data_IF_094790885023
#
_entry.id   IF_094790885023
#
_cell.length_a   1.000
_cell.length_b   1.000
_cell.length_c   1.000
_cell.angle_alpha   90.00
_cell.angle_beta   90.00
_cell.angle_gamma   90.00
#
_symmetry.space_group_name_H-M   'P 1'
#
loop_
_entity.id
_entity.type
_entity.pdbx_description
1 polymer ?
#
# COMPACT_ATOMS: atom_id res chain seq x y z
N UNK A 1 51.38 21.35 -21.94
CA UNK A 1 50.92 21.83 -23.79
C UNK A 1 49.39 23.21 -23.61
N UNK A 2 49.78 24.27 -23.42
CA UNK A 2 49.36 24.95 -23.26
C UNK A 2 47.87 24.80 -24.90
N UNK A 3 46.83 24.82 -24.88
CA UNK A 3 45.74 25.87 -25.92
C UNK A 3 44.74 26.81 -25.37
N UNK A 4 45.24 27.77 -25.80
CA UNK A 4 44.37 29.08 -25.07
C UNK A 4 42.48 29.46 -25.95
N UNK A 5 42.01 29.26 -24.83
CA UNK A 5 40.72 29.88 -24.64
C UNK A 5 40.43 31.76 -25.44
N UNK A 6 40.52 31.74 -26.31
CA UNK A 6 40.54 33.19 -26.89
C UNK A 6 39.96 34.12 -28.18
N UNK A 7 39.13 32.95 -28.53
CA UNK A 7 38.05 33.56 -30.28
C UNK A 7 36.59 34.05 -29.43
N UNK A 8 36.18 33.68 -28.67
CA UNK A 8 35.05 34.04 -27.78
C UNK A 8 34.33 35.20 -27.22
N UNK A 9 35.07 35.79 -27.23
CA UNK A 9 34.77 37.19 -26.68
C UNK A 9 34.70 38.51 -27.84
N UNK A 10 35.22 38.35 -29.36
CA UNK A 10 35.60 38.90 -29.78
C UNK A 10 34.17 39.00 -30.61
N UNK A 11 33.50 38.14 -31.15
CA UNK A 11 32.55 38.09 -31.86
C UNK A 11 31.22 38.29 -31.29
N UNK A 12 31.12 38.16 -30.34
CA UNK A 12 30.11 38.75 -28.70
C UNK A 12 30.08 40.64 -28.82
N UNK A 13 31.36 41.09 -28.89
CA UNK A 13 31.30 42.36 -28.90
C UNK A 13 30.91 43.24 -30.29
N UNK A 14 31.42 42.57 -31.50
CA UNK A 14 31.03 42.61 -32.16
C UNK A 14 29.49 43.05 -32.74
N UNK A 15 28.29 42.03 -32.04
CA UNK A 15 27.57 42.34 -32.10
C UNK A 15 26.41 42.97 -31.26
N UNK A 16 27.16 43.19 -30.39
CA UNK A 16 26.56 44.34 -29.16
C UNK A 16 26.78 45.45 -29.72
N UNK A 17 28.04 45.66 -30.35
CA UNK A 17 28.41 47.41 -31.15
C UNK A 17 27.19 47.43 -32.19
N UNK A 18 26.73 46.36 -33.54
CA UNK A 18 26.22 46.41 -34.17
C UNK A 18 24.52 47.10 -33.38
N UNK A 19 24.05 46.49 -32.95
CA UNK A 19 22.93 46.60 -32.03
C UNK A 19 22.59 47.58 -31.40
N UNK A 20 23.54 48.72 -30.79
CA UNK A 20 23.81 50.14 -29.99
C UNK A 20 23.73 50.32 -31.15
N UNK A 21 24.58 50.72 -32.33
CA UNK A 21 24.14 51.82 -33.58
C UNK A 21 23.04 51.59 -34.34
N UNK A 22 22.39 50.48 -34.15
CA UNK A 22 20.86 50.40 -34.78
C UNK A 22 20.05 51.08 -34.05
N UNK A 23 20.21 50.95 -32.64
CA UNK A 23 19.02 51.42 -31.59
C UNK A 23 19.47 53.11 -31.67
N UNK A 24 20.68 53.42 -31.70
CA UNK A 24 20.34 55.17 -31.50
C UNK A 24 20.09 55.50 -33.41
N UNK A 25 20.78 55.13 -34.34
CA UNK A 25 19.58 55.25 -35.56
C UNK A 25 18.28 55.23 -35.62
N UNK A 26 17.88 54.19 -35.26
CA UNK A 26 16.17 54.48 -34.68
C UNK A 26 16.17 55.69 -34.15
N UNK A 27 16.46 55.75 -32.66
CA UNK A 27 16.17 56.54 -31.90
C UNK A 27 16.31 57.82 -32.48
N UNK A 28 17.24 58.18 -33.37
CA UNK A 28 17.56 59.14 -34.00
C UNK A 28 16.49 60.01 -35.09
N UNK A 29 15.73 58.67 -35.83
CA UNK A 29 14.71 59.06 -36.61
C UNK A 29 13.85 59.14 -35.97
N UNK A 30 13.06 58.71 -34.81
CA UNK A 30 12.17 58.33 -34.14
C UNK A 30 11.99 60.35 -33.54
N UNK A 31 13.19 60.33 -33.07
CA UNK A 31 13.05 62.22 -32.77
C UNK A 31 13.02 62.90 -33.39
N UNK A 32 13.71 62.53 -34.63
CA UNK A 32 13.42 64.00 -35.93
C UNK A 32 11.75 63.54 -36.43
N UNK A 33 11.33 62.17 -36.12
CA UNK A 33 9.67 62.26 -36.91
C UNK A 33 8.75 63.13 -36.12
N UNK A 34 9.28 63.12 -34.23
CA UNK A 34 8.63 64.04 -33.32
C UNK A 34 8.79 64.96 -33.64
N UNK A 35 9.88 65.79 -33.94
CA UNK A 35 10.14 67.38 -34.03
C UNK A 35 9.22 67.74 -34.87
N UNK A 36 9.29 66.63 -36.13
CA UNK A 36 8.50 67.54 -37.52
C UNK A 36 7.23 66.98 -37.49
N UNK A 37 6.18 66.65 -36.14
CA UNK A 37 4.94 66.48 -36.03
C UNK A 37 5.14 67.67 -34.93
N UNK A 38 5.77 67.99 -34.12
CA UNK A 38 5.56 69.34 -33.28
C UNK A 38 5.54 70.25 -34.10
N UNK A 39 6.55 70.57 -35.24
CA UNK A 39 6.60 71.97 -36.31
C UNK A 39 4.87 71.65 -37.06
N UNK A 40 4.31 70.89 -37.30
CA UNK A 40 3.07 70.72 -37.79
C UNK A 40 2.11 70.70 -36.74
N UNK A 41 2.20 70.40 -35.50
CA UNK A 41 1.30 71.27 -34.54
C UNK A 41 1.26 72.64 -34.18
N UNK A 42 2.15 73.34 -34.57
CA UNK A 42 2.39 74.41 -34.02
C UNK A 42 2.04 75.95 -35.23
N UNK A 43 2.23 75.43 -36.04
CA UNK A 43 1.60 75.93 -37.53
C UNK A 43 0.50 76.58 -37.41
N UNK A 44 0.33 77.59 -36.85
CA UNK A 44 -1.08 78.40 -36.50
C UNK A 44 -1.15 79.46 -37.55
N UNK A 45 -2.29 78.96 -38.65
CA UNK A 45 -2.85 80.42 -39.49
C UNK A 45 -3.46 79.38 -40.71
N UNK A 46 -3.37 78.34 -40.88
CA UNK A 46 -3.91 77.61 -42.45
C UNK A 46 -4.21 76.17 -42.14
N UNK A 47 -5.50 75.96 -41.10
CA UNK A 47 -6.38 74.40 -40.56
C UNK A 47 -6.52 73.76 -41.95
N UNK A 48 -6.21 73.94 -43.07
CA UNK A 48 -6.63 72.85 -44.05
C UNK A 48 -5.22 72.41 -45.10
N UNK A 49 -3.94 73.22 -44.90
CA UNK A 49 -2.80 72.39 -44.77
C UNK A 49 -2.37 71.50 -44.05
N UNK A 50 -2.37 71.74 -43.09
CA UNK A 50 -1.80 70.86 -41.71
C UNK A 50 -2.52 69.64 -41.70
N UNK A 51 -4.06 70.20 -42.16
CA UNK A 51 -5.05 68.38 -42.10
C UNK A 51 -4.22 67.67 -42.88
N UNK A 52 -4.24 68.02 -44.37
CA UNK A 52 -3.70 67.22 -45.26
C UNK A 52 -2.25 66.29 -44.63
N UNK A 53 -1.18 67.14 -44.77
CA UNK A 53 -0.07 66.62 -44.29
C UNK A 53 -0.33 65.39 -43.02
N UNK A 54 -1.15 65.88 -41.84
CA UNK A 54 -1.89 65.48 -40.87
C UNK A 54 -2.23 63.80 -41.36
N UNK A 55 -2.91 63.49 -42.35
CA UNK A 55 -3.38 62.58 -43.13
C UNK A 55 -2.31 61.80 -43.53
N UNK A 56 -1.83 62.58 -44.36
CA UNK A 56 0.10 61.90 -45.03
C UNK A 56 0.47 61.23 -43.98
N UNK A 57 0.89 61.88 -42.84
CA UNK A 57 1.83 61.23 -41.93
C UNK A 57 1.06 59.71 -41.27
N UNK A 58 -0.25 60.36 -41.03
CA UNK A 58 -0.69 58.55 -40.78
C UNK A 58 -0.90 57.69 -40.96
N UNK A 59 -0.97 58.20 -42.96
CA UNK A 59 -1.07 57.19 -43.91
C UNK A 59 0.27 56.00 -43.85
N UNK A 60 1.52 57.24 -44.02
CA UNK A 60 2.78 56.33 -43.62
C UNK A 60 3.06 55.30 -42.76
N UNK A 61 2.70 56.15 -41.50
CA UNK A 61 2.85 55.33 -39.44
C UNK A 61 2.15 54.16 -40.28
N UNK A 62 0.73 54.32 -41.02
CA UNK A 62 -0.43 53.08 -40.94
C UNK A 62 1.00 52.15 -41.74
N UNK A 63 0.96 52.31 -43.13
CA UNK A 63 1.87 51.52 -44.14
C UNK A 63 3.13 51.17 -43.34
N UNK A 64 3.91 51.94 -42.23
CA UNK A 64 4.97 51.30 -41.34
C UNK A 64 4.99 50.36 -40.59
N UNK A 65 3.71 50.68 -39.76
CA UNK A 65 3.12 49.32 -39.07
C UNK A 65 2.56 47.86 -39.61
N UNK A 66 1.89 48.09 -40.67
CA UNK A 66 1.67 47.05 -41.83
C UNK A 66 3.18 46.29 -41.94
N UNK A 67 4.13 46.76 -42.33
CA UNK A 67 5.46 46.56 -43.31
C UNK A 67 6.16 45.90 -41.65
N UNK A 68 6.01 46.50 -40.39
CA UNK A 68 6.35 45.86 -39.26
C UNK A 68 5.79 44.78 -38.55
N UNK A 69 4.37 44.36 -38.75
CA UNK A 69 3.76 43.27 -38.72
C UNK A 69 4.07 42.41 -39.61
N UNK A 70 4.26 42.64 -40.53
CA UNK A 70 4.51 41.48 -41.61
C UNK A 70 5.90 40.87 -41.33
N UNK A 71 6.54 41.93 -41.12
CA UNK A 71 8.18 41.14 -40.70
C UNK A 71 8.15 40.47 -39.78
N UNK A 72 7.14 40.50 -38.67
CA UNK A 72 7.29 39.92 -37.37
C UNK A 72 6.58 38.59 -37.56
N UNK A 73 5.95 38.36 -38.53
CA UNK A 73 5.02 37.19 -38.74
C UNK A 73 5.78 36.02 -39.36
N UNK A 74 6.84 36.82 -40.64
CA UNK A 74 7.64 36.14 -41.31
C UNK A 74 8.79 35.99 -40.61
N UNK A 75 9.10 36.57 -39.50
CA UNK A 75 10.60 36.47 -38.53
C UNK A 75 9.99 34.83 -37.36
N UNK A 76 9.06 34.96 -36.91
CA UNK A 76 8.16 33.70 -36.27
C UNK A 76 7.85 32.79 -36.84
N UNK A 77 7.42 33.04 -37.78
CA UNK A 77 7.55 31.64 -39.19
C UNK A 77 8.91 31.00 -39.12
N UNK A 78 9.85 31.83 -39.35
CA UNK A 78 11.26 30.87 -39.59
C UNK A 78 11.51 30.57 -38.15
N UNK A 79 11.14 31.08 -37.76
CA UNK A 79 12.01 30.79 -36.12
C UNK A 79 11.33 29.01 -35.71
N UNK A 80 10.27 29.07 -35.62
CA UNK A 80 9.05 28.20 -35.78
C UNK A 80 10.10 27.23 -36.90
N UNK A 81 9.94 26.96 -38.45
CA UNK A 81 10.30 26.27 -39.31
C UNK A 81 11.55 25.79 -38.69
N UNK A 82 12.56 26.64 -38.10
CA UNK A 82 14.04 26.38 -37.55
C UNK A 82 13.94 25.30 -36.44
N UNK A 83 12.97 25.72 -35.20
CA UNK A 83 13.02 24.55 -34.33
C UNK A 83 12.44 23.49 -34.60
N UNK A 84 11.20 23.28 -35.67
CA UNK A 84 10.93 22.20 -36.38
C UNK A 84 12.11 21.32 -37.13
N UNK A 85 12.94 22.14 -37.38
CA UNK A 85 14.23 21.63 -38.43
C UNK A 85 14.82 21.15 -37.65
N UNK A 86 15.23 21.90 -36.21
CA UNK A 86 16.34 21.27 -35.42
C UNK A 86 15.35 19.80 -34.66
N UNK A 87 14.46 20.11 -34.21
CA UNK A 87 13.61 18.99 -33.63
C UNK A 87 13.75 17.91 -34.76
N UNK A 88 13.74 18.08 -36.13
CA UNK A 88 13.72 16.80 -36.98
C UNK A 88 15.12 16.16 -36.90
N UNK A 89 16.52 16.97 -36.84
CA UNK A 89 17.86 16.74 -36.90
C UNK A 89 17.97 16.11 -35.53
N UNK A 90 17.37 16.71 -34.93
CA UNK A 90 17.54 15.80 -33.18
C UNK A 90 16.82 14.65 -32.85
N UNK A 91 16.14 14.01 -34.08
CA UNK A 91 15.12 12.66 -33.84
C UNK A 91 16.34 11.70 -33.62
N UNK A 92 16.10 11.12 -32.55
CA UNK A 92 16.77 9.89 -31.96
C UNK A 92 16.84 8.97 -32.80
N UNK A 93 17.64 8.38 -33.75
CA UNK A 93 17.41 7.33 -34.44
C UNK A 93 16.81 6.18 -33.84
N UNK A 94 15.84 5.92 -34.68
CA UNK A 94 14.77 4.89 -33.86
C UNK A 94 14.96 3.85 -33.49
N UNK A 95 16.69 2.61 -34.17
CA UNK A 95 17.35 1.86 -33.71
C UNK A 95 17.78 1.98 -32.28
N UNK A 96 18.40 3.40 -32.05
CA UNK A 96 19.28 3.75 -31.05
C UNK A 96 18.33 3.80 -29.42
N UNK A 97 17.09 4.43 -30.06
CA UNK A 97 16.06 4.21 -29.30
C UNK A 97 15.82 3.02 -28.69
N UNK A 98 15.75 2.02 -29.93
CA UNK A 98 15.01 0.20 -29.19
C UNK A 98 16.11 -0.01 -28.63
N UNK A 99 18.11 0.20 -28.97
CA UNK A 99 18.73 -0.14 -28.33
C UNK A 99 18.56 0.38 -26.91
N UNK A 100 18.86 1.75 -26.81
CA UNK A 100 18.79 1.95 -25.32
C UNK A 100 17.21 1.24 -24.72
N UNK A 101 16.37 1.55 -24.88
CA UNK A 101 15.19 0.32 -24.02
C UNK A 101 15.46 -0.73 -23.96
N UNK A 102 16.20 -1.73 -24.89
CA UNK A 102 16.35 -3.25 -24.37
C UNK A 102 17.41 -2.82 -23.49
N UNK A 103 18.42 -1.84 -23.38
CA UNK A 103 19.51 -1.83 -22.35
C UNK A 103 18.71 -1.36 -21.30
N UNK A 104 18.05 -0.63 -21.03
CA UNK A 104 16.94 0.07 -19.72
C UNK A 104 16.47 -1.57 -19.16
N UNK A 105 15.80 -1.88 -19.99
CA UNK A 105 14.82 -3.24 -19.66
C UNK A 105 16.01 -4.22 -19.11
N UNK A 106 16.94 -4.75 -19.49
CA UNK A 106 18.47 -5.56 -18.79
C UNK A 106 18.57 -5.23 -17.68
N UNK A 107 18.98 -3.73 -17.88
CA UNK A 107 19.51 -3.27 -16.00
C UNK A 107 18.48 -3.67 -15.18
N UNK A 108 16.43 -3.28 -15.33
CA UNK A 108 15.65 -3.24 -14.36
C UNK A 108 15.41 -4.73 -14.54
N UNK A 109 15.59 -5.81 -15.14
CA UNK A 109 15.42 -7.25 -15.11
C UNK A 109 16.72 -7.68 -14.19
N UNK A 110 17.80 -7.33 -14.06
CA UNK A 110 19.00 -7.63 -13.29
C UNK A 110 19.00 -6.97 -11.91
N UNK A 111 18.23 -5.90 -11.63
CA UNK A 111 17.99 -4.96 -10.28
C UNK A 111 16.88 -5.69 -9.88
N UNK A 112 15.96 -5.88 -10.79
CA UNK A 112 14.75 -6.86 -9.76
C UNK A 112 15.08 -8.49 -9.54
N UNK A 113 16.10 -9.01 -10.27
CA UNK A 113 16.56 -9.96 -9.37
C UNK A 113 17.56 -10.15 -8.37
N UNK A 114 18.25 -9.26 -8.10
CA UNK A 114 18.63 -8.64 -6.74
C UNK A 114 17.90 -8.29 -5.52
N UNK A 115 16.34 -7.83 -5.89
CA UNK A 115 15.86 -7.32 -5.13
C UNK A 115 15.17 -8.39 -4.52
N UNK A 116 13.87 -9.28 -5.52
CA UNK A 116 13.92 -10.85 -5.15
C UNK A 116 14.49 -11.49 -4.05
N UNK A 117 15.90 -11.49 -4.72
CA UNK A 117 17.07 -12.24 -3.69
C UNK A 117 17.14 -11.92 -2.35
N UNK A 118 17.27 -10.45 -2.38
CA UNK A 118 17.67 -9.65 -1.16
C UNK A 118 16.14 -10.32 -0.26
N UNK A 119 15.03 -9.69 -0.74
CA UNK A 119 13.66 -10.08 -0.38
C UNK A 119 13.69 -11.66 0.27
N UNK A 120 13.87 -12.72 -0.32
CA UNK A 120 14.59 -14.01 -0.30
C UNK A 120 14.97 -14.23 1.18
N UNK A 121 16.55 -13.56 1.11
CA UNK A 121 16.97 -13.73 2.44
C UNK A 121 17.14 -12.81 3.20
N UNK A 122 16.41 -11.82 3.00
CA UNK A 122 15.60 -11.15 4.55
C UNK A 122 14.41 -11.79 5.14
N UNK A 123 13.54 -12.09 4.32
CA UNK A 123 12.37 -12.62 4.86
C UNK A 123 12.61 -14.37 5.39
N UNK A 124 14.14 -15.42 4.59
CA UNK A 124 14.15 -16.30 5.90
C UNK A 124 15.19 -15.72 7.11
N UNK A 125 15.57 -15.05 7.23
CA UNK A 125 16.48 -14.74 8.04
C UNK A 125 16.16 -14.00 9.49
N UNK A 126 14.54 -13.40 9.03
CA UNK A 126 13.79 -12.89 9.93
C UNK A 126 13.09 -13.79 10.30
N UNK A 127 12.92 -15.38 9.92
CA UNK A 127 11.55 -16.18 10.18
C UNK A 127 12.74 -16.94 10.78
N UNK A 128 13.76 -17.17 10.95
CA UNK A 128 14.94 -18.02 11.39
C UNK A 128 15.25 -17.28 13.26
N UNK A 129 15.39 -15.58 12.86
CA UNK A 129 15.46 -15.24 13.66
C UNK A 129 14.38 -14.96 15.08
N UNK A 130 13.49 -14.91 14.61
CA UNK A 130 12.44 -15.00 15.47
C UNK A 130 12.04 -16.73 15.94
N UNK A 131 12.78 -17.82 15.54
CA UNK A 131 13.00 -19.27 15.70
C UNK A 131 11.69 -20.23 15.58
N UNK A 132 10.78 -19.65 14.09
CA UNK A 132 9.36 -20.40 14.26
C UNK A 132 10.29 -21.89 13.46
N UNK A 133 9.50 -22.81 14.12
CA UNK A 133 9.77 -23.48 13.69
C UNK A 133 8.97 -24.70 14.21
N UNK A 134 8.92 -26.04 14.03
CA UNK A 134 7.73 -27.05 14.32
C UNK A 134 8.84 -27.65 15.22
N UNK A 135 8.78 -27.91 16.53
CA UNK A 135 9.70 -29.27 17.22
C UNK A 135 8.54 -30.35 17.26
N UNK A 136 7.56 -29.98 18.09
CA UNK A 136 6.35 -31.02 18.69
C UNK A 136 5.29 -30.14 18.28
N UNK A 137 5.46 -29.12 18.67
CA UNK A 137 3.74 -27.90 18.28
C UNK A 137 4.80 -27.14 17.42
N UNK A 138 3.96 -26.15 16.57
CA UNK A 138 4.55 -24.69 16.20
C UNK A 138 5.09 -23.62 17.35
N UNK A 139 6.18 -23.12 17.36
CA UNK A 139 6.91 -22.32 18.50
C UNK A 139 7.21 -20.97 17.79
N UNK A 140 7.52 -20.02 18.15
CA UNK A 140 7.65 -18.80 17.61
C UNK A 140 8.64 -18.27 19.40
N UNK A 141 9.80 -17.63 19.34
CA UNK A 141 10.92 -17.45 20.34
C UNK A 141 10.54 -17.99 21.04
N UNK A 142 10.80 -19.69 21.04
CA UNK A 142 10.52 -20.42 21.75
C UNK A 142 9.45 -20.66 22.84
N UNK A 143 8.53 -19.87 22.66
CA UNK A 143 6.72 -20.10 22.74
C UNK A 143 6.24 -20.81 22.37
N UNK A 144 5.36 -21.96 22.59
CA UNK A 144 4.97 -22.37 22.26
C UNK A 144 3.13 -22.37 22.30
N UNK A 145 3.15 -22.12 20.18
CA UNK A 145 1.23 -21.41 19.93
C UNK A 145 0.50 -23.24 20.07
N UNK A 146 -0.83 -22.94 21.10
CA UNK A 146 -1.41 -24.25 20.91
C UNK A 146 -1.60 -24.34 19.89
N UNK A 147 -1.92 -25.61 19.19
CA UNK A 147 -2.12 -26.02 17.92
C UNK A 147 -3.75 -25.77 17.11
N UNK A 148 -4.51 -25.18 18.10
CA UNK A 148 -5.41 -24.74 17.92
C UNK A 148 -6.33 -23.50 18.31
N UNK A 149 -7.22 -22.96 17.96
CA UNK A 149 -7.94 -21.75 19.18
C UNK A 149 -7.95 -21.51 19.86
N UNK A 150 -9.35 -22.69 19.83
CA UNK A 150 -10.45 -23.26 20.89
C UNK A 150 -9.41 -23.83 22.02
N UNK A 151 -8.02 -23.89 22.33
CA UNK A 151 -6.79 -24.46 23.77
C UNK A 151 -6.43 -23.25 23.85
N UNK A 152 -6.71 -22.02 23.34
CA UNK A 152 -5.99 -20.89 23.66
C UNK A 152 -7.15 -20.31 25.44
N UNK A 153 -7.81 -21.10 25.46
CA UNK A 153 -8.80 -20.29 26.87
C UNK A 153 -7.98 -21.57 28.14
N UNK A 154 -6.79 -22.56 27.06
CA UNK A 154 -6.04 -22.72 28.37
C UNK A 154 -4.85 -22.42 28.75
N UNK A 155 -4.31 -21.68 27.86
CA UNK A 155 -2.79 -20.86 28.11
C UNK A 155 -3.56 -19.52 29.41
N UNK A 156 -2.42 -19.51 29.80
CA UNK A 156 -2.18 -17.87 30.23
C UNK A 156 -2.34 -17.29 29.15
N UNK A 157 -3.00 -15.72 29.91
CA UNK A 157 -3.22 -14.72 28.96
C UNK A 157 -1.93 -13.73 28.51
N UNK A 158 -0.92 -13.73 29.19
CA UNK A 158 -0.09 -12.88 29.20
C UNK A 158 1.27 -14.12 28.19
N UNK A 159 0.96 -15.57 28.10
CA UNK A 159 1.69 -16.48 27.01
C UNK A 159 1.04 -16.25 25.62
N UNK A 160 0.03 -16.40 25.42
CA UNK A 160 -0.80 -15.91 24.00
C UNK A 160 -0.46 -14.96 23.73
N UNK A 161 -0.91 -13.28 24.13
CA UNK A 161 -0.20 -12.14 23.71
C UNK A 161 1.00 -11.89 23.44
N UNK A 162 1.90 -12.26 24.30
CA UNK A 162 3.31 -12.75 23.74
C UNK A 162 3.60 -13.20 22.75
N UNK A 163 2.85 -14.52 22.15
CA UNK A 163 3.26 -15.34 20.89
C UNK A 163 2.51 -14.02 20.09
N UNK A 164 1.61 -13.91 20.20
CA UNK A 164 0.67 -12.67 19.35
C UNK A 164 1.20 -11.73 18.79
N UNK A 165 2.36 -10.93 19.85
CA UNK A 165 3.32 -9.92 19.64
C UNK A 165 4.64 -10.36 18.64
N UNK A 166 4.97 -11.90 18.76
CA UNK A 166 5.77 -12.02 17.75
C UNK A 166 5.52 -11.93 17.02
N UNK A 167 4.50 -12.66 16.61
CA UNK A 167 3.76 -13.03 15.63
C UNK A 167 3.57 -11.80 14.44
N UNK A 168 2.63 -10.40 15.11
CA UNK A 168 3.05 -9.58 14.61
C UNK A 168 3.83 -8.33 14.11
N UNK A 169 5.29 -8.57 15.02
CA UNK A 169 6.22 -8.01 14.60
C UNK A 169 6.96 -9.04 13.74
N UNK A 170 6.90 -10.20 13.57
CA UNK A 170 7.25 -11.17 12.51
C UNK A 170 6.22 -10.66 11.05
N UNK A 171 5.26 -10.40 10.82
CA UNK A 171 4.51 -10.18 9.67
C UNK A 171 4.60 -8.73 9.23
N UNK A 172 5.39 -7.78 10.32
CA UNK A 172 5.49 -6.31 9.57
C UNK A 172 6.72 -6.39 9.48
N UNK A 173 7.68 -7.21 9.62
CA UNK A 173 8.89 -7.14 9.09
C UNK A 173 8.62 -7.76 7.87
N UNK A 174 7.89 -9.11 7.26
CA UNK A 174 7.76 -9.83 6.59
C UNK A 174 7.45 -9.16 5.34
N UNK A 175 5.92 -8.39 5.97
CA UNK A 175 4.99 -7.50 5.17
C UNK A 175 6.15 -6.09 4.39
N UNK A 176 6.92 -5.82 5.17
CA UNK A 176 7.40 -4.56 4.45
C UNK A 176 8.82 -5.14 3.64
N UNK A 177 9.67 -6.36 4.13
CA UNK A 177 10.46 -6.58 3.11
C UNK A 177 9.84 -7.23 2.10
N UNK A 178 8.99 -7.93 1.70
CA UNK A 178 7.86 -7.95 0.71
C UNK A 178 7.67 -6.99 -0.08
N UNK A 179 7.22 -5.51 0.42
CA UNK A 179 6.20 -4.80 -0.02
C UNK A 179 4.98 -5.31 -0.55
N UNK A 180 4.14 -5.74 0.45
CA UNK A 180 2.94 -6.27 0.15
C UNK A 180 2.24 -5.85 1.54
N UNK A 181 0.84 -5.36 1.54
CA UNK A 181 -0.12 -4.47 2.29
C UNK A 181 -0.76 -5.79 2.28
N UNK A 182 -1.29 -6.29 3.65
CA UNK A 182 -2.00 -7.41 3.84
C UNK A 182 -3.71 -6.65 3.93
N UNK A 183 -4.43 -7.64 3.89
CA UNK A 183 -5.93 -7.11 4.34
C UNK A 183 -6.45 -6.52 5.57
N UNK A 184 -6.11 -6.90 6.65
CA UNK A 184 -5.69 -6.61 8.01
C UNK A 184 -4.88 -5.96 8.63
N UNK A 185 -4.31 -5.05 9.14
CA UNK A 185 -3.30 -4.40 9.65
C UNK A 185 -3.36 -4.54 10.83
N UNK A 186 -2.50 -5.02 11.47
CA UNK A 186 -1.89 -4.82 13.47
C UNK A 186 -1.53 -3.50 13.54
N UNK A 187 -2.41 -2.74 14.37
CA UNK A 187 -1.80 -1.48 15.26
C UNK A 187 -2.27 -1.16 16.03
N UNK A 188 -1.06 -0.61 16.71
CA UNK A 188 -1.03 0.07 18.38
C UNK A 188 -2.12 1.65 18.44
N UNK A 189 -2.40 1.08 19.31
CA UNK A 189 -2.68 2.89 20.04
C UNK A 189 -1.40 3.83 20.58
N UNK A 190 -1.58 4.65 19.99
CA UNK A 190 -0.44 5.85 20.62
C UNK A 190 -0.52 6.57 21.58
N UNK A 191 -1.88 6.63 22.12
CA UNK A 191 -2.46 7.39 22.94
C UNK A 191 -2.82 6.11 24.36
N UNK A 192 -3.48 5.23 24.46
CA UNK A 192 -3.64 4.35 25.35
C UNK A 192 -3.17 3.29 25.62
N UNK A 193 -2.35 2.91 27.00
CA UNK A 193 -1.35 1.86 26.72
C UNK A 193 -0.43 1.46 25.84
N UNK A 194 0.71 2.03 26.09
CA UNK A 194 1.97 0.53 25.11
C UNK A 194 1.37 -0.57 25.34
N UNK A 195 1.09 -1.26 24.04
CA UNK A 195 1.18 -2.59 23.72
C UNK A 195 0.00 -3.54 23.80
N UNK A 196 -0.99 -2.59 23.33
CA UNK A 196 -2.13 -3.73 22.99
C UNK A 196 -2.72 -3.52 21.46
N UNK A 197 -2.53 -4.38 20.75
CA UNK A 197 -2.59 -4.10 19.31
C UNK A 197 -3.67 -4.81 18.90
N UNK A 198 -4.82 -3.79 17.66
CA UNK A 198 -5.84 -3.47 17.09
C UNK A 198 -5.59 -4.49 15.96
N UNK A 199 -6.77 -4.90 14.81
CA UNK A 199 -6.56 -5.31 13.91
C UNK A 199 -7.67 -4.20 13.24
N UNK A 200 -7.33 -3.69 12.13
CA UNK A 200 -8.03 -2.81 11.25
C UNK A 200 -8.17 -2.73 9.79
N UNK A 201 -9.17 -2.73 8.96
CA UNK A 201 -9.29 -3.16 7.33
C UNK A 201 -8.09 -2.36 6.97
N UNK A 202 -7.60 -2.62 6.12
CA UNK A 202 -6.89 -1.53 4.78
C UNK A 202 -7.58 -1.19 3.75
N UNK A 203 -7.90 -0.09 4.15
CA UNK A 203 -8.75 0.63 2.99
C UNK A 203 -8.08 1.15 2.59
N UNK A 204 -8.30 0.86 0.66
CA UNK A 204 -9.40 0.99 0.08
C UNK A 204 -9.22 -0.87 -0.32
N UNK A 205 -8.41 -1.47 -0.07
CA UNK A 205 -7.86 -2.77 -0.34
C UNK A 205 -9.26 -4.15 0.14
N UNK A 206 -9.89 -3.70 1.05
CA UNK A 206 -11.03 -4.36 1.36
C UNK A 206 -12.50 -3.54 1.38
N UNK A 207 -13.52 -4.41 0.48
CA UNK A 207 -14.85 -3.84 0.47
C UNK A 207 -15.45 -4.14 1.77
N UNK A 208 -15.69 -4.28 2.46
CA UNK A 208 -15.83 -5.29 3.97
C UNK A 208 -16.70 -3.91 4.48
N UNK A 209 -17.84 -4.24 4.95
CA UNK A 209 -18.62 -3.04 6.02
C UNK A 209 -18.50 -3.59 7.23
N UNK A 210 -18.88 -5.25 7.55
CA UNK A 210 -18.62 -5.41 8.79
C UNK A 210 -17.45 -5.84 9.35
N UNK A 211 -16.44 -5.52 9.21
CA UNK A 211 -14.86 -5.69 9.92
C UNK A 211 -14.17 -4.32 9.22
N UNK A 212 -14.77 -3.14 9.50
CA UNK A 212 -13.94 -1.95 9.22
C UNK A 212 -13.93 -1.72 10.72
N UNK A 213 -14.69 -1.88 11.68
CA UNK A 213 -14.01 -1.37 12.65
C UNK A 213 -12.61 -1.83 13.50
N UNK A 214 -12.38 -1.46 14.64
CA UNK A 214 -11.16 -1.64 14.90
C UNK A 214 -11.45 -2.86 16.11
N UNK A 215 -10.75 -4.13 15.71
CA UNK A 215 -10.92 -5.47 16.47
C UNK A 215 -10.04 -6.07 17.51
N UNK A 216 -10.11 -5.56 18.74
CA UNK A 216 -8.82 -5.78 19.90
C UNK A 216 -7.86 -7.01 19.75
N UNK A 217 -7.21 -7.02 19.15
CA UNK A 217 -6.26 -8.53 19.52
C UNK A 217 -5.25 -8.86 20.83
N UNK A 218 -5.98 -8.19 21.64
CA UNK A 218 -5.27 -8.57 23.24
C UNK A 218 -6.19 -9.65 23.73
N UNK A 219 -5.54 -10.96 24.22
CA UNK A 219 -6.15 -11.79 25.45
C UNK A 219 -6.13 -11.02 26.39
N UNK A 220 -8.00 -10.72 27.40
CA UNK A 220 -7.45 -10.02 28.93
C UNK A 220 -7.50 -11.18 29.64
N UNK A 221 -6.74 -10.88 30.61
CA UNK A 221 -6.89 -11.88 32.02
C UNK A 221 -8.27 -12.38 32.02
N UNK A 222 -8.85 -13.07 31.76
CA UNK A 222 -10.10 -14.03 32.14
C UNK A 222 -10.19 -13.72 33.76
N UNK A 223 -11.41 -13.37 33.96
CA UNK A 223 -12.34 -12.65 35.21
C UNK A 223 -12.34 -13.75 35.93
N UNK A 224 -11.42 -14.20 37.15
CA UNK A 224 -11.38 -14.96 38.25
C UNK A 224 -12.81 -14.74 39.42
N UNK A 225 -13.99 -15.30 38.95
CA UNK A 225 -14.36 -15.37 40.27
C UNK A 225 -14.06 -15.77 42.07
N UNK A 226 -13.03 -15.01 42.95
CA UNK A 226 -12.61 -15.26 43.87
C UNK A 226 -13.64 -16.02 44.84
N UNK A 227 -12.93 -17.16 45.50
CA UNK A 227 -13.36 -17.93 46.73
C UNK A 227 -13.73 -17.16 47.44
N UNK A 228 -13.30 -16.18 47.68
CA UNK A 228 -13.58 -14.77 48.89
C UNK A 228 -14.52 -14.44 48.84
N UNK A 229 -14.81 -14.08 47.18
CA UNK A 229 -15.95 -13.45 46.98
C UNK A 229 -17.27 -13.86 47.03
N UNK A 230 -18.18 -14.35 48.40
CA UNK A 230 -19.61 -14.51 48.52
C UNK A 230 -20.37 -13.57 47.48
N UNK A 231 -19.84 -13.32 46.22
CA UNK A 231 -21.41 -12.70 45.43
C UNK A 231 -22.42 -13.49 44.91
N UNK A 232 -23.59 -12.78 44.47
CA UNK A 232 -24.67 -13.67 44.32
C UNK A 232 -24.33 -14.53 43.10
N UNK A 233 -25.07 -16.32 43.10
CA UNK A 233 -25.29 -16.22 42.02
C UNK A 233 -25.12 -15.56 40.69
N UNK A 234 -25.85 -14.60 40.48
CA UNK A 234 -25.93 -13.67 39.17
C UNK A 234 -24.79 -12.67 39.04
N UNK A 235 -24.18 -12.40 40.31
CA UNK A 235 -22.80 -11.65 39.93
C UNK A 235 -21.98 -12.59 39.20
N UNK A 236 -21.78 -13.90 39.76
CA UNK A 236 -20.71 -14.55 39.10
C UNK A 236 -21.02 -14.86 37.75
N UNK A 237 -22.14 -15.04 37.42
CA UNK A 237 -23.06 -15.10 35.89
C UNK A 237 -22.73 -14.38 35.38
N UNK A 238 -22.58 -13.12 35.73
CA UNK A 238 -22.47 -11.66 35.20
C UNK A 238 -20.57 -11.71 34.27
N UNK A 239 -20.24 -12.09 35.53
CA UNK A 239 -18.52 -11.86 34.85
C UNK A 239 -18.09 -12.88 34.38
N UNK A 240 -18.64 -13.95 34.42
CA UNK A 240 -18.63 -15.43 33.26
C UNK A 240 -18.91 -14.95 31.64
N UNK A 241 -19.98 -14.31 31.60
CA UNK A 241 -20.52 -14.15 30.60
C UNK A 241 -19.85 -12.75 30.10
N UNK A 242 -19.44 -11.92 30.41
CA UNK A 242 -18.52 -11.16 30.02
C UNK A 242 -16.71 -10.97 30.21
N UNK A 243 -16.73 -12.23 30.38
CA UNK A 243 -15.04 -12.84 30.02
C UNK A 243 -15.56 -13.61 28.69
N UNK A 244 -16.66 -14.36 28.78
CA UNK A 244 -17.05 -15.26 27.59
C UNK A 244 -17.01 -14.42 26.58
N UNK A 245 -17.65 -12.84 26.30
CA UNK A 245 -17.66 -11.71 25.18
C UNK A 245 -15.86 -11.04 24.79
N UNK A 246 -14.99 -11.13 25.87
CA UNK A 246 -14.04 -10.61 25.31
C UNK A 246 -13.49 -11.71 25.08
N UNK A 247 -13.36 -12.46 25.31
CA UNK A 247 -12.63 -13.93 24.75
C UNK A 247 -12.78 -14.18 23.45
N UNK A 248 -14.27 -14.27 22.85
CA UNK A 248 -15.20 -14.07 21.67
C UNK A 248 -14.10 -12.97 21.00
N UNK A 249 -14.43 -11.57 21.46
CA UNK A 249 -13.84 -10.50 20.75
C UNK A 249 -12.02 -10.85 20.17
N UNK A 250 -11.39 -11.46 20.97
CA UNK A 250 -10.36 -11.75 21.06
C UNK A 250 -10.23 -12.52 19.45
N UNK A 251 -10.79 -13.77 19.92
CA UNK A 251 -11.00 -14.70 18.50
C UNK A 251 -11.30 -14.47 17.53
N UNK A 252 -12.43 -13.68 17.18
CA UNK A 252 -12.59 -13.11 15.74
C UNK A 252 -11.04 -12.14 15.21
N UNK A 253 -11.12 -11.17 16.17
CA UNK A 253 -9.81 -10.62 16.08
C UNK A 253 -8.87 -11.08 15.40
N UNK A 254 -8.30 -12.42 16.26
CA UNK A 254 -7.46 -13.41 16.08
C UNK A 254 -7.62 -14.27 14.43
N UNK A 255 -8.94 -14.44 13.98
CA UNK A 255 -9.22 -15.08 12.75
C UNK A 255 -8.85 -14.00 11.90
N UNK A 256 -8.95 -12.86 11.82
CA UNK A 256 -8.73 -11.66 11.14
C UNK A 256 -7.06 -11.35 11.17
N UNK A 257 -6.80 -11.93 11.73
CA UNK A 257 -4.86 -11.68 11.26
C UNK A 257 -4.45 -13.36 11.13
N UNK A 258 -5.20 -14.43 11.20
CA UNK A 258 -5.49 -15.42 10.61
C UNK A 258 -5.44 -15.29 8.86
N UNK A 259 -6.49 -14.88 8.63
CA UNK A 259 -6.99 -14.54 7.06
C UNK A 259 -5.61 -13.65 6.62
N UNK A 260 -4.89 -12.78 7.11
CA UNK A 260 -4.02 -11.80 6.71
C UNK A 260 -2.77 -12.18 6.35
N UNK A 261 -2.37 -13.48 7.28
CA UNK A 261 -1.44 -14.41 6.94
C UNK A 261 -1.83 -15.40 5.98
N UNK A 262 -3.25 -15.59 5.93
CA UNK A 262 -3.33 -16.82 4.58
C UNK A 262 -3.18 -16.00 3.31
N UNK A 263 -3.57 -14.61 3.27
CA UNK A 263 -3.45 -13.91 2.28
C UNK A 263 -1.65 -13.68 1.71
N UNK A 264 -1.02 -13.15 2.82
CA UNK A 264 0.34 -13.18 2.30
C UNK A 264 0.94 -14.70 1.87
N UNK A 265 0.69 -15.54 2.95
CA UNK A 265 1.15 -16.79 1.81
C UNK A 265 0.72 -17.07 0.46
N UNK A 266 -0.72 -16.81 0.19
CA UNK A 266 -0.80 -17.50 -0.93
C UNK A 266 -0.32 -16.05 -2.28
N UNK A 267 -0.48 -14.67 -1.45
CA UNK A 267 0.64 -13.71 -3.01
C UNK A 267 1.98 -14.57 -2.84
N UNK A 268 2.85 -15.14 -1.96
CA UNK A 268 4.34 -15.53 -2.16
C UNK A 268 4.09 -17.03 -2.93
N UNK A 269 2.48 -17.59 -3.06
CA UNK A 269 2.85 -19.10 -3.71
C UNK A 269 2.62 -20.23 -3.01
N UNK A 270 1.87 -20.29 -2.05
CA UNK A 270 1.75 -21.31 -0.94
C UNK A 270 0.50 -21.40 -1.56
N UNK A 271 0.16 -23.07 -1.71
CA UNK A 271 -0.72 -23.70 -1.88
C UNK A 271 -1.56 -24.55 -1.27
N UNK A 272 -3.10 -24.57 -1.33
CA UNK A 272 -3.70 -25.97 -0.46
C UNK A 272 -4.19 -24.90 0.52
N UNK A 273 -4.40 -23.78 0.78
CA UNK A 273 -4.58 -23.21 1.95
C UNK A 273 -6.02 -23.06 2.08
N UNK A 274 -6.36 -23.01 2.80
CA UNK A 274 -8.46 -23.21 3.13
C UNK A 274 -8.22 -23.51 4.36
N UNK A 275 -9.72 -24.00 5.11
CA UNK A 275 -10.67 -24.35 5.95
C UNK A 275 -10.86 -25.68 6.11
N UNK A 276 -10.14 -25.92 7.06
CA UNK A 276 -10.34 -27.90 6.86
C UNK A 276 -11.65 -28.76 7.58
N UNK A 277 -12.01 -29.93 6.86
CA UNK A 277 -13.13 -30.16 6.47
C UNK A 277 -14.01 -30.54 8.35
N UNK A 278 -12.83 -30.39 9.29
CA UNK A 278 -13.34 -30.86 10.61
C UNK A 278 -14.30 -29.52 11.00
N UNK A 279 -14.11 -28.26 10.78
CA UNK A 279 -14.35 -27.18 11.17
C UNK A 279 -15.68 -26.93 10.65
N UNK A 280 -16.67 -27.67 9.90
CA UNK A 280 -18.47 -27.62 9.09
C UNK A 280 -18.47 -28.62 9.71
N UNK A 281 -19.04 -29.02 10.72
CA UNK A 281 -20.18 -29.71 11.10
C UNK A 281 -21.43 -28.94 11.37
N UNK A 282 -22.05 -28.78 10.01
CA UNK A 282 -23.41 -28.36 10.40
C UNK A 282 -24.40 -28.65 11.37
N UNK A 283 -25.16 -28.15 12.53
CA UNK A 283 -25.56 -28.70 13.13
C UNK A 283 -26.79 -29.50 12.46
N UNK A 284 -27.82 -30.60 12.51
CA UNK A 284 -28.64 -30.99 11.90
C UNK A 284 -29.74 -30.11 11.95
N UNK A 285 -29.62 -28.97 11.24
CA UNK A 285 -31.20 -28.22 10.42
C UNK A 285 -32.28 -29.45 10.23
N UNK A 286 -33.34 -29.50 10.66
CA UNK A 286 -34.47 -30.12 9.91
C UNK A 286 -35.09 -29.22 8.61
N UNK A 287 -34.61 -29.28 7.22
CA UNK A 287 -34.99 -29.07 6.77
C UNK A 287 -35.54 -29.98 5.49
N UNK A 288 -37.17 -29.78 5.17
CA UNK A 288 -37.67 -30.68 4.27
C UNK A 288 -37.29 -31.15 2.68
N UNK A 289 -36.91 -32.08 2.31
CA UNK A 289 -37.35 -32.33 1.20
C UNK A 289 -37.95 -31.33 -0.26
N UNK A 290 -36.79 -30.65 -1.09
CA UNK A 290 -37.07 -30.48 -2.16
C UNK A 290 -35.96 -30.42 -3.29
N UNK A 291 -36.03 -31.50 -3.98
CA UNK A 291 -35.21 -31.36 -5.84
C UNK A 291 -35.20 -30.89 -6.13
N UNK A 292 -34.15 -30.21 -6.37
CA UNK A 292 -33.39 -30.08 -8.11
C UNK A 292 -31.91 -29.40 -7.45
N UNK A 293 -31.04 -30.20 -8.89
CA UNK A 293 -30.21 -29.51 -9.67
C UNK A 293 -28.99 -28.41 -9.22
N UNK A 294 -27.99 -29.39 -9.07
CA UNK A 294 -26.41 -28.64 -9.56
C UNK A 294 -26.07 -27.04 -9.47
N UNK A 295 -25.36 -27.43 -8.23
CA UNK A 295 -24.00 -25.95 -7.99
C UNK A 295 -23.27 -26.58 -6.90
N UNK A 296 -22.37 -27.58 -7.75
CA UNK A 296 -21.38 -27.70 -6.74
C UNK A 296 -20.38 -26.64 -6.94
N UNK A 297 -19.71 -26.33 -6.04
CA UNK A 297 -18.44 -25.51 -6.30
C UNK A 297 -17.19 -26.34 -7.13
N UNK A 298 -16.91 -25.52 -8.42
CA UNK A 298 -15.97 -26.01 -9.04
C UNK A 298 -14.50 -26.25 -8.42
N UNK A 299 -14.04 -27.27 -6.93
CA UNK A 299 -12.76 -27.90 -7.22
C UNK A 299 -11.85 -27.79 -8.16
N UNK A 300 -11.27 -27.32 -8.31
CA UNK A 300 -9.93 -28.03 -9.13
C UNK A 300 -9.03 -28.87 -8.47
N UNK A 301 -9.75 -30.10 -9.32
CA UNK A 301 -8.63 -31.04 -8.31
C UNK A 301 -7.30 -31.26 -9.37
N UNK A 302 -6.09 -30.99 -8.25
CA UNK A 302 -4.63 -31.07 -9.23
C UNK A 302 -3.84 -30.60 -7.76
N UNK A 303 -3.75 -31.30 -6.95
CA UNK A 303 -2.53 -32.20 -6.49
C UNK A 303 -3.52 -32.96 -5.23
N UNK A 304 -2.50 -34.34 -5.20
CA UNK A 304 -2.81 -34.72 -3.45
C UNK A 304 -2.31 -34.10 -2.13
N UNK A 305 -3.12 -32.52 -2.50
CA UNK A 305 -2.13 -31.82 -1.81
C UNK A 305 -2.88 -31.63 0.10
N UNK A 306 -1.72 -31.65 0.86
CA UNK A 306 -1.95 -31.12 2.51
C UNK A 306 -3.02 -30.22 2.27
N UNK A 307 -3.97 -29.78 2.96
CA UNK A 307 -5.02 -28.90 3.09
C UNK A 307 -4.24 -27.98 4.46
N UNK A 308 -3.54 -26.63 4.14
CA UNK A 308 -3.07 -26.30 5.24
C UNK A 308 -3.72 -25.66 6.03
N UNK A 309 -5.03 -25.18 6.95
CA UNK A 309 -5.93 -24.59 7.74
C UNK A 309 -5.36 -23.10 7.80
N UNK A 310 -6.09 -22.18 7.51
CA UNK A 310 -6.02 -20.58 7.26
C UNK A 310 -5.50 -20.22 8.72
N UNK A 311 -6.42 -21.10 9.73
CA UNK A 311 -5.57 -20.73 11.22
C UNK A 311 -4.45 -21.40 12.00
N UNK A 312 -3.77 -22.25 11.17
CA UNK A 312 -2.05 -22.60 11.53
C UNK A 312 -1.42 -21.50 11.24
N UNK A 313 -1.59 -20.16 11.72
CA UNK A 313 -0.68 -19.04 11.25
C UNK A 313 0.89 -19.86 10.75
N UNK A 314 1.81 -19.93 12.43
CA UNK A 314 2.78 -20.71 12.33
C UNK A 314 3.36 -21.33 10.71
N UNK A 315 2.37 -22.57 10.87
CA UNK A 315 3.10 -23.55 9.69
C UNK A 315 2.86 -22.06 8.34
N UNK A 316 1.55 -21.56 7.95
CA UNK A 316 1.63 -20.45 6.75
C UNK A 316 2.88 -19.84 6.80
N UNK A 317 3.02 -19.02 8.06
CA UNK A 317 4.69 -18.26 8.35
C UNK A 317 6.10 -19.18 7.59
N UNK A 318 6.19 -20.41 8.39
CA UNK A 318 7.40 -21.29 7.53
C UNK A 318 6.96 -21.27 6.03
N UNK A 319 6.07 -22.21 5.71
CA UNK A 319 5.77 -22.28 4.42
C UNK A 319 5.85 -20.88 3.24
N UNK A 320 5.80 -20.16 3.71
CA UNK A 320 5.57 -19.08 2.92
C UNK A 320 7.16 -18.34 3.04
N UNK A 321 8.04 -18.71 3.64
CA UNK A 321 9.83 -18.74 3.87
C UNK A 321 10.51 -19.61 2.97
N UNK A 322 9.64 -20.62 3.07
CA UNK A 322 10.12 -21.97 2.04
C UNK A 322 9.65 -21.96 0.53
N UNK A 323 8.98 -21.29 0.68
CA UNK A 323 8.18 -21.20 -1.31
C UNK A 323 9.08 -20.68 -2.17
N UNK A 324 9.55 -21.21 -3.13
CA UNK A 324 10.29 -21.21 -4.65
C UNK A 324 9.55 -19.99 -4.94
N UNK A 325 8.65 -19.43 -4.51
CA UNK A 325 7.85 -17.89 -5.97
C UNK A 325 8.23 -16.95 -4.51
N UNK A 326 9.10 -17.35 -3.64
CA UNK A 326 9.15 -15.92 -2.47
C UNK A 326 9.79 -14.58 -2.91
N UNK A 327 9.38 -13.24 -3.19
CA UNK A 327 9.55 -12.02 -3.46
C UNK A 327 9.57 -11.91 -4.92
N UNK A 328 8.73 -12.79 -5.51
CA UNK A 328 9.01 -12.69 -6.80
C UNK A 328 7.91 -11.70 -6.94
N UNK A 329 6.76 -11.75 -6.37
CA UNK A 329 4.94 -10.88 -6.28
C UNK A 329 4.92 -10.12 -5.08
N UNK A 330 5.25 -8.74 -5.54
CA UNK A 330 4.93 -7.72 -4.71
C UNK A 330 3.68 -6.43 -5.00
N UNK A 331 3.02 -5.43 -4.44
CA UNK A 331 1.69 -4.62 -4.39
C UNK A 331 2.75 -3.47 -5.26
N UNK A 332 3.43 -2.71 -4.87
CA UNK A 332 4.15 -1.63 -5.42
C UNK A 332 5.36 -1.70 -3.95
N UNK A 333 6.28 -0.99 -5.00
CA UNK A 333 6.91 -1.17 -6.48
C UNK A 333 7.38 -2.46 -6.54
N UNK A 334 6.66 -2.81 -7.86
CA UNK A 334 7.33 -4.27 -8.67
C UNK A 334 8.73 -4.58 -8.95
N UNK A 335 8.85 -5.38 -8.60
CA UNK A 335 10.04 -6.34 -9.35
C UNK A 335 9.88 -6.87 -10.51
N UNK A 336 8.70 -8.01 -10.55
CA UNK A 336 8.49 -8.79 -11.48
C UNK A 336 7.27 -9.02 -11.61
N UNK A 337 5.86 -9.37 -10.81
CA UNK A 337 4.80 -9.55 -10.80
C UNK A 337 3.88 -8.24 -9.94
N UNK A 338 3.43 -7.33 -10.12
CA UNK A 338 2.19 -7.22 -9.92
C UNK A 338 1.27 -7.94 -8.75
N UNK A 339 0.94 -7.93 -7.40
CA UNK A 339 0.17 -8.58 -7.38
C UNK A 339 -1.11 -8.28 -6.92
N UNK A 340 -1.94 -8.43 -8.01
CA UNK A 340 -3.05 -7.96 -8.57
C UNK A 340 -4.49 -8.53 -7.40
N UNK A 341 -5.10 -7.49 -6.34
CA UNK A 341 -5.75 -7.79 -5.06
C UNK A 341 -7.42 -9.00 -5.45
N UNK A 342 -7.29 -9.25 -7.09
CA UNK A 342 -8.25 -10.30 -7.64
C UNK A 342 -7.62 -11.49 -7.35
N UNK A 343 -8.21 -12.19 -6.31
CA UNK A 343 -7.71 -13.55 -6.61
C UNK A 343 -7.65 -14.70 -5.15
N UNK A 344 -7.60 -13.94 -4.04
CA UNK A 344 -7.89 -14.77 -2.85
C UNK A 344 -9.25 -14.87 -2.51
N UNK A 345 -9.59 -16.32 -2.67
CA UNK A 345 -10.57 -16.62 -2.57
C UNK A 345 -11.31 -16.89 -1.24
N UNK A 346 -10.28 -16.78 -0.39
CA UNK A 346 -10.97 -17.36 1.35
C UNK A 346 -11.79 -16.08 1.51
N UNK A 347 -13.07 -16.54 1.86
CA UNK A 347 -13.68 -15.66 2.92
C UNK A 347 -13.61 -15.47 4.26
N UNK A 348 -13.26 -14.19 4.33
CA UNK A 348 -13.24 -13.54 6.02
C UNK A 348 -14.13 -13.99 6.90
N UNK A 349 -15.61 -14.75 6.19
CA UNK A 349 -16.65 -14.68 7.47
C UNK A 349 -16.71 -16.68 7.83
N UNK A 350 -16.35 -16.91 7.19
CA UNK A 350 -16.17 -18.22 6.84
C UNK A 350 -14.80 -18.45 7.81
N UNK A 351 -14.02 -18.08 7.79
CA UNK A 351 -12.07 -18.17 8.99
C UNK A 351 -13.12 -17.90 9.90
N UNK A 352 -13.65 -17.06 10.48
CA UNK A 352 -14.24 -16.63 11.40
C UNK A 352 -15.37 -17.13 12.16
N UNK A 353 -16.17 -18.11 11.18
CA UNK A 353 -16.98 -19.06 11.44
C UNK A 353 -16.37 -20.17 11.83
N UNK A 354 -15.44 -20.43 11.51
CA UNK A 354 -14.51 -21.79 11.87
C UNK A 354 -14.09 -21.68 13.22
N UNK A 355 -13.61 -20.38 13.58
CA UNK A 355 -12.87 -20.36 15.02
C UNK A 355 -13.65 -20.26 15.70
N UNK A 356 -14.90 -19.74 15.93
CA UNK A 356 -16.07 -19.36 16.70
C UNK A 356 -16.46 -20.49 16.59
N UNK A 357 -16.82 -21.68 16.24
CA UNK A 357 -17.41 -22.84 15.93
C UNK A 357 -16.95 -24.05 16.70
N UNK A 358 -15.51 -24.08 16.11
CA UNK A 358 -14.94 -24.76 16.71
C UNK A 358 -14.45 -24.56 18.40
N UNK A 359 -14.75 -23.03 18.88
CA UNK A 359 -14.09 -22.44 20.39
C UNK A 359 -15.84 -23.44 21.15
N UNK A 360 -16.88 -22.65 20.29
CA UNK A 360 -18.40 -23.22 21.16
C UNK A 360 -18.49 -24.61 21.04
N UNK A 361 -18.50 -25.45 19.96
CA UNK A 361 -18.16 -27.33 20.15
C UNK A 361 -18.13 -27.50 21.36
N UNK A 362 -16.35 -26.92 21.70
CA UNK A 362 -15.29 -27.33 22.70
C UNK A 362 -16.01 -26.91 24.32
N UNK A 363 -16.21 -25.53 24.11
CA UNK A 363 -17.17 -25.14 25.24
C UNK A 363 -18.22 -24.65 25.38
N UNK A 364 -19.13 -24.47 24.18
CA UNK A 364 -20.45 -24.24 24.29
C UNK A 364 -21.49 -25.23 24.68
N UNK A 365 -21.11 -26.30 24.89
CA UNK A 365 -22.26 -27.03 25.65
C UNK A 365 -22.30 -27.37 27.32
N UNK A 366 -21.53 -26.30 28.21
CA UNK A 366 -21.86 -26.28 29.19
C UNK A 366 -22.90 -25.28 29.46
N UNK A 367 -24.26 -25.89 29.62
CA UNK A 367 -25.22 -25.42 30.48
C UNK A 367 -24.66 -24.90 31.81
N UNK A 368 -24.78 -24.30 32.42
CA UNK A 368 -23.99 -24.04 33.72
C UNK A 368 -25.09 -24.63 35.03
N UNK A 369 -25.28 -25.68 34.98
CA UNK A 369 -25.77 -26.82 35.86
C UNK A 369 -25.18 -27.91 36.20
N UNK A 370 -24.17 -28.57 35.27
CA UNK A 370 -23.37 -29.97 36.01
C UNK A 370 -22.02 -29.06 37.03
N UNK A 371 -22.31 -29.37 38.03
CA UNK A 371 -21.17 -29.40 39.13
C UNK A 371 -19.77 -30.03 38.41
N UNK A 372 -18.81 -29.12 38.33
CA UNK A 372 -17.52 -29.09 39.29
C UNK A 372 -16.66 -29.72 38.23
N UNK A 373 -16.43 -29.34 37.09
CA UNK A 373 -15.32 -29.78 36.36
C UNK A 373 -15.02 -28.76 34.94
N UNK A 374 -15.35 -27.79 35.16
CA UNK A 374 -14.62 -26.75 34.12
C UNK A 374 -13.07 -26.78 34.34
N UNK A 375 -12.45 -27.48 33.14
CA UNK A 375 -11.17 -27.43 33.73
C UNK A 375 -10.61 -26.26 33.10
N UNK A 376 -10.77 -25.30 33.88
CA UNK A 376 -9.86 -23.80 33.39
C UNK A 376 -8.83 -24.23 34.58
N UNK A 377 -7.64 -24.37 33.31
CA UNK A 377 -6.13 -24.22 33.74
C UNK A 377 -5.83 -23.18 34.90
N UNK A 378 -5.21 -24.10 35.71
CA UNK A 378 -4.40 -23.67 36.76
C UNK A 378 -3.86 -22.68 36.93
N UNK A 379 -3.74 -21.91 35.79
CA UNK A 379 -2.97 -20.37 35.50
C UNK A 379 -3.41 -19.07 36.06
N UNK A 380 -4.13 -18.98 36.93
CA UNK A 380 -5.43 -17.68 37.27
C UNK A 380 -4.53 -16.94 38.34
N UNK A 381 -3.12 -16.82 37.91
CA UNK A 381 -1.97 -16.16 38.52
C UNK A 381 -1.94 -14.49 39.10
N UNK A 382 -2.46 -14.03 39.20
CA UNK A 382 -2.52 -12.75 40.47
C UNK A 382 -1.49 -11.80 39.45
N UNK A 383 -2.09 -9.92 39.35
CA UNK A 383 -1.65 -8.96 39.80
C UNK A 383 -2.72 -8.11 39.31
N UNK A 384 -3.29 -6.96 40.10
CA UNK A 384 -2.52 -6.37 41.17
C UNK A 384 -2.71 -6.38 42.85
N UNK A 385 -1.64 -6.70 43.28
CA UNK A 385 -1.75 -6.39 44.98
C UNK A 385 -0.68 -5.44 44.89
N UNK A 386 -1.74 -4.28 45.22
CA UNK A 386 -1.28 -3.43 46.17
C UNK A 386 -0.26 -2.00 45.09
N UNK A 387 -0.34 -1.14 44.79
CA UNK A 387 0.41 0.16 44.56
C UNK A 387 -0.40 1.24 44.36
#
# INVERSE_FOLDING_TARGET
>A
MLQSPQEEPVLRQLHSGRHSVIKKNVQQQVDVAVKHAEKLLEGGHNHSRGAQEWRQLRAEVAAAEERVADAVVRSDYLQRAQVIENAKRDRPNAADLRANIALVRSKQHEVGKRIIHARRVLVREVVDVFGVQRRRSWEIAGLQLPSSPELFRLEPSLHINAIVLHIIHLLSLMTRYLSISIPFTPTFNEQEHVGRPYMIANLPFLSTTKWRDKHLLWMSSKAYVSKKHAGSKQEKAQIVLKSYKKHKHFLESFALLCHSVAYLAFTQGVLGIGIGPQSFRPAPSNRRKSSDENDSPRFLPGSDGVLVSATSVLELIALTAESPTLGCKSHEPSTSDTVKHMGFSLDISEVVASVLTCEHARWGASKPDVEGKEHLSEGWEVMDMDT
#
